data_IF_885011774200
#
_entry.id   IF_885011774200
#
_cell.length_a   1.000
_cell.length_b   1.000
_cell.length_c   1.000
_cell.angle_alpha   90.00
_cell.angle_beta   90.00
_cell.angle_gamma   90.00
#
_symmetry.space_group_name_H-M   'P 1'
#
loop_
_entity.id
_entity.type
_entity.pdbx_description
1 polymer ?
#
# COMPACT_ATOMS: atom_id res chain seq x y z
N UNK A 1 30.74 7.19 -7.65
CA UNK A 1 31.71 5.81 -8.06
C UNK A 1 31.21 5.04 -7.24
N UNK A 2 30.14 3.92 -7.17
CA UNK A 2 31.10 2.72 -6.76
C UNK A 2 29.95 1.57 -8.22
N UNK A 3 30.49 1.12 -9.30
CA UNK A 3 29.77 0.47 -10.31
C UNK A 3 29.35 -0.80 -10.23
N UNK A 4 27.73 -1.51 -10.49
CA UNK A 4 27.87 -2.75 -10.08
C UNK A 4 27.83 -3.08 -11.59
N UNK A 5 28.70 -3.95 -11.88
CA UNK A 5 28.69 -4.64 -13.14
C UNK A 5 27.46 -5.78 -13.06
N UNK A 6 26.95 -5.99 -13.67
CA UNK A 6 26.13 -7.16 -14.06
C UNK A 6 26.41 -7.89 -15.48
N UNK A 7 27.03 -8.79 -15.32
CA UNK A 7 26.95 -9.99 -16.38
C UNK A 7 25.77 -10.98 -16.74
N UNK A 8 24.97 -10.70 -17.78
CA UNK A 8 24.37 -11.70 -18.10
C UNK A 8 24.63 -13.32 -18.34
N UNK A 9 23.39 -14.02 -17.36
CA UNK A 9 23.71 -15.39 -18.09
C UNK A 9 22.58 -15.56 -18.70
N UNK A 10 22.97 -16.64 -19.73
CA UNK A 10 21.73 -16.87 -20.56
C UNK A 10 21.18 -18.27 -20.34
N UNK A 11 19.71 -18.36 -20.48
CA UNK A 11 18.69 -19.41 -20.30
C UNK A 11 19.09 -20.68 -21.38
N UNK A 12 19.28 -21.70 -20.66
CA UNK A 12 18.66 -23.13 -21.19
C UNK A 12 17.35 -23.68 -20.99
N UNK A 13 17.11 -24.23 -22.10
CA UNK A 13 15.82 -24.98 -22.35
C UNK A 13 15.60 -25.79 -21.44
N UNK A 14 14.29 -26.28 -21.45
CA UNK A 14 13.80 -27.80 -21.47
C UNK A 14 11.69 -27.22 -21.18
N UNK A 15 11.63 -27.56 -22.65
CA UNK A 15 10.74 -28.47 -23.28
C UNK A 15 9.76 -28.28 -22.88
N UNK A 16 8.57 -28.20 -23.60
CA UNK A 16 6.93 -28.84 -23.01
C UNK A 16 6.43 -30.36 -23.28
N UNK A 17 5.69 -30.66 -22.87
CA UNK A 17 5.13 -32.14 -23.37
C UNK A 17 3.51 -31.37 -22.72
N UNK A 18 3.12 -31.94 -23.99
CA UNK A 18 1.22 -31.98 -24.18
C UNK A 18 0.49 -33.08 -23.84
N UNK A 19 -0.27 -33.31 -23.33
CA UNK A 19 -1.29 -34.19 -23.11
C UNK A 19 -2.53 -34.00 -22.80
N UNK A 20 -3.30 -33.69 -23.88
CA UNK A 20 -5.08 -33.88 -23.94
C UNK A 20 -5.31 -35.07 -25.79
N UNK A 21 -6.67 -35.92 -25.17
CA UNK A 21 -7.83 -35.54 -24.32
C UNK A 21 -8.51 -37.07 -24.43
N UNK A 22 -9.75 -37.18 -23.75
CA UNK A 22 -10.53 -37.95 -23.98
C UNK A 22 -11.84 -37.53 -23.86
N UNK A 23 -12.74 -37.81 -24.97
CA UNK A 23 -14.33 -37.71 -24.42
C UNK A 23 -14.58 -39.04 -23.98
N UNK A 24 -15.81 -39.04 -23.24
CA UNK A 24 -16.97 -40.18 -23.17
C UNK A 24 -18.60 -39.88 -22.91
N UNK A 25 -19.47 -39.69 -24.08
CA UNK A 25 -20.72 -39.98 -24.33
C UNK A 25 -21.06 -40.65 -23.42
N UNK A 26 -22.92 -39.97 -22.47
CA UNK A 26 -23.60 -40.87 -21.92
C UNK A 26 -25.24 -40.42 -21.90
N UNK A 27 -25.73 -40.04 -22.47
CA UNK A 27 -27.09 -40.76 -22.94
C UNK A 27 -28.07 -41.33 -22.09
N UNK A 28 -29.37 -40.35 -22.26
CA UNK A 28 -30.43 -40.62 -22.34
C UNK A 28 -31.32 -41.13 -20.50
N UNK A 29 -32.31 -40.33 -20.14
CA UNK A 29 -33.92 -41.13 -20.13
C UNK A 29 -35.19 -40.05 -20.16
N UNK A 30 -35.50 -39.83 -20.81
CA UNK A 30 -37.00 -39.32 -20.75
C UNK A 30 -37.88 -40.05 -19.89
N UNK A 31 -38.47 -39.83 -18.94
CA UNK A 31 -40.28 -40.25 -18.31
C UNK A 31 -41.09 -39.36 -18.36
N UNK A 32 -41.72 -39.56 -19.32
CA UNK A 32 -43.17 -38.61 -19.60
C UNK A 32 -44.06 -39.84 -18.56
N UNK A 33 -45.06 -39.28 -17.81
CA UNK A 33 -46.38 -39.94 -17.38
C UNK A 33 -47.37 -38.90 -16.84
N UNK A 34 -48.29 -39.06 -17.87
CA UNK A 34 -49.66 -37.93 -17.76
C UNK A 34 -50.87 -38.71 -16.70
N UNK A 35 -51.84 -37.65 -16.06
CA UNK A 35 -53.16 -38.26 -16.07
C UNK A 35 -53.51 -37.05 -14.36
N UNK A 36 -54.07 -36.28 -15.20
CA UNK A 36 -54.95 -35.10 -13.41
C UNK A 36 -55.76 -35.72 -12.43
N UNK A 37 -55.77 -35.46 -11.57
CA UNK A 37 -56.90 -35.24 -10.72
C UNK A 37 -56.74 -34.18 -9.82
N UNK A 38 -57.83 -32.83 -9.60
CA UNK A 38 -57.68 -31.82 -9.02
C UNK A 38 -58.40 -32.32 -8.07
N UNK A 39 -57.17 -31.73 -6.46
CA UNK A 39 -58.03 -31.48 -5.41
C UNK A 39 -57.38 -30.24 -4.71
N UNK A 40 -58.24 -29.29 -4.53
CA UNK A 40 -58.06 -27.84 -3.98
C UNK A 40 -57.84 -28.81 -2.00
N UNK A 41 -56.82 -28.54 -1.64
CA UNK A 41 -56.92 -28.51 0.02
C UNK A 41 -56.05 -27.59 0.25
N UNK A 42 -56.71 -26.76 1.00
CA UNK A 42 -56.32 -25.46 1.64
C UNK A 42 -55.70 -25.93 2.81
N UNK A 43 -54.30 -25.89 2.99
CA UNK A 43 -53.28 -25.50 4.27
C UNK A 43 -52.38 -24.76 4.11
N UNK A 44 -52.46 -23.42 4.88
CA UNK A 44 -51.94 -22.14 5.62
C UNK A 44 -50.82 -23.46 6.36
N UNK A 45 -49.46 -23.28 6.21
CA UNK A 45 -48.19 -23.73 7.05
C UNK A 45 -47.38 -22.92 6.27
N UNK A 46 -47.03 -22.23 6.32
CA UNK A 46 -45.34 -21.15 6.35
C UNK A 46 -44.81 -22.30 7.14
N UNK A 47 -43.84 -22.92 6.20
CA UNK A 47 -42.68 -23.40 7.88
C UNK A 47 -41.73 -21.92 7.56
N UNK A 48 -41.40 -21.04 8.32
CA UNK A 48 -40.11 -20.04 8.45
C UNK A 48 -39.00 -21.04 8.51
N UNK A 49 -38.14 -21.42 7.89
CA UNK A 49 -36.99 -21.99 7.77
C UNK A 49 -36.23 -20.78 8.41
N UNK A 50 -35.98 -20.78 9.72
CA UNK A 50 -35.53 -20.01 9.91
C UNK A 50 -33.81 -20.70 10.20
N UNK A 51 -33.13 -20.37 9.25
CA UNK A 51 -31.48 -20.64 8.86
C UNK A 51 -30.60 -19.97 10.14
N UNK A 52 -30.97 -20.11 11.49
CA UNK A 52 -29.79 -19.98 12.17
C UNK A 52 -28.12 -20.17 11.38
N UNK A 53 -27.72 -19.23 11.27
CA UNK A 53 -26.58 -18.78 10.73
C UNK A 53 -25.65 -18.64 12.12
N UNK A 54 -25.08 -20.09 12.11
CA UNK A 54 -23.90 -20.90 13.13
C UNK A 54 -22.62 -19.45 12.85
N UNK A 55 -22.79 -18.60 13.39
CA UNK A 55 -22.17 -17.81 13.39
C UNK A 55 -20.43 -18.51 14.12
N UNK A 56 -19.71 -18.36 13.38
CA UNK A 56 -18.13 -18.63 13.89
C UNK A 56 -17.72 -17.94 14.63
N UNK A 57 -17.96 -17.62 15.72
CA UNK A 57 -17.60 -16.47 16.63
C UNK A 57 -16.26 -15.75 16.87
N UNK A 58 -15.24 -16.72 16.13
CA UNK A 58 -13.94 -16.04 15.58
C UNK A 58 -13.75 -15.96 14.69
N UNK A 59 -14.86 -15.31 13.57
CA UNK A 59 -14.56 -15.07 12.13
C UNK A 59 -15.47 -13.49 12.08
N UNK A 60 -16.65 -13.02 12.97
CA UNK A 60 -16.96 -12.00 13.32
C UNK A 60 -16.08 -11.00 14.24
N UNK A 61 -15.51 -11.48 14.95
CA UNK A 61 -14.34 -10.47 15.72
C UNK A 61 -13.47 -9.72 15.05
N UNK A 62 -12.99 -10.63 14.17
CA UNK A 62 -12.17 -10.50 13.26
C UNK A 62 -12.62 -9.22 11.77
N UNK A 63 -13.74 -9.07 11.40
CA UNK A 63 -14.06 -8.44 9.94
C UNK A 63 -14.48 -7.18 11.24
N UNK A 64 -15.15 -7.44 12.59
CA UNK A 64 -14.99 -6.05 13.14
C UNK A 64 -14.09 -5.04 13.18
N UNK A 65 -12.76 -5.38 13.59
CA UNK A 65 -11.51 -4.09 13.58
C UNK A 65 -11.74 -3.59 12.27
N UNK A 66 -12.13 -4.29 10.72
CA UNK A 66 -11.20 -3.33 9.48
C UNK A 66 -12.86 -2.75 9.17
N UNK A 67 -12.87 -1.69 8.94
CA UNK A 67 -13.50 -0.77 8.21
C UNK A 67 -13.31 -0.46 6.83
N UNK A 68 -12.43 -1.36 5.98
CA UNK A 68 -12.59 -1.12 4.41
C UNK A 68 -13.41 -2.12 4.14
N UNK A 69 -13.45 -1.83 2.86
CA UNK A 69 -14.83 -2.41 2.35
C UNK A 69 -14.41 -3.58 1.50
N UNK A 70 -15.42 -4.78 1.16
CA UNK A 70 -15.35 -5.96 1.11
C UNK A 70 -15.26 -6.17 -0.30
N UNK A 71 -15.28 -4.89 -1.59
CA UNK A 71 -15.02 -4.88 -2.22
C UNK A 71 -14.00 -3.84 -2.91
N UNK A 72 -13.68 -4.41 -3.99
CA UNK A 72 -12.00 -3.92 -4.48
C UNK A 72 -12.54 -3.32 -6.21
N UNK A 73 -12.28 -1.61 -6.71
CA UNK A 73 -12.47 -1.33 -8.00
C UNK A 73 -11.26 -2.10 -8.52
N UNK A 74 -10.06 -3.03 -8.08
CA UNK A 74 -9.29 -3.69 -9.17
C UNK A 74 -9.30 -5.45 -8.92
N UNK A 75 -9.24 -6.09 -9.67
CA UNK A 75 -9.00 -7.12 -10.06
C UNK A 75 -7.81 -7.76 -9.50
N UNK A 76 -7.37 -8.97 -8.73
CA UNK A 76 -6.38 -9.30 -8.43
C UNK A 76 -4.89 -9.41 -9.38
N UNK A 77 -5.62 -9.22 -10.98
CA UNK A 77 -4.48 -9.82 -12.14
C UNK A 77 -4.29 -7.99 -12.19
N UNK A 78 -5.56 -7.28 -11.86
CA UNK A 78 -4.60 -5.58 -12.37
C UNK A 78 -3.88 -5.47 -11.53
N UNK A 79 -4.34 -5.20 -10.05
CA UNK A 79 -3.46 -5.00 -8.85
C UNK A 79 -1.69 -5.36 -9.02
N UNK A 80 -1.30 -6.65 -9.10
CA UNK A 80 0.11 -6.62 -9.56
C UNK A 80 0.73 -6.11 -10.91
N UNK A 81 0.07 -6.13 -11.84
CA UNK A 81 0.25 -5.40 -13.18
C UNK A 81 0.46 -3.68 -13.25
N UNK A 82 -0.55 -3.24 -12.03
CA UNK A 82 -0.56 -1.93 -11.83
C UNK A 82 0.69 -1.41 -11.01
N UNK A 83 0.85 -2.48 -10.25
CA UNK A 83 1.88 -2.43 -8.89
C UNK A 83 3.25 -2.40 -9.73
N UNK A 84 3.39 -3.14 -10.65
CA UNK A 84 4.73 -3.31 -11.61
C UNK A 84 4.77 -2.20 -12.16
N UNK A 85 3.99 -1.52 -13.07
CA UNK A 85 4.27 -0.26 -13.83
C UNK A 85 4.18 0.43 -12.69
N UNK A 86 3.75 0.90 -11.78
CA UNK A 86 3.77 1.77 -10.87
C UNK A 86 5.35 1.64 -10.59
N UNK A 87 5.66 0.40 -9.62
CA UNK A 87 7.49 0.59 -9.32
C UNK A 87 8.32 0.68 -10.15
N UNK A 88 8.23 0.40 -11.41
CA UNK A 88 9.02 0.11 -12.85
C UNK A 88 9.16 1.36 -13.32
N UNK A 89 8.32 2.15 -14.02
CA UNK A 89 7.64 3.07 -14.61
C UNK A 89 7.43 4.23 -13.84
N UNK A 90 7.39 4.46 -13.03
CA UNK A 90 7.08 6.01 -11.92
C UNK A 90 8.11 5.92 -10.95
N UNK A 91 8.07 4.84 -10.27
CA UNK A 91 8.61 5.11 -8.95
C UNK A 91 10.23 4.73 -8.29
N UNK A 92 10.63 4.09 -9.52
CA UNK A 92 11.98 3.81 -9.87
C UNK A 92 12.92 4.46 -10.41
N UNK A 93 12.23 5.39 -11.69
CA UNK A 93 12.89 6.10 -12.08
C UNK A 93 12.71 7.33 -11.70
N UNK A 94 11.72 7.90 -11.00
CA UNK A 94 11.68 8.90 -10.68
C UNK A 94 12.22 9.50 -9.72
N UNK A 95 12.16 8.68 -8.51
CA UNK A 95 12.77 8.85 -6.80
C UNK A 95 14.05 8.04 -6.77
N UNK A 96 14.37 7.02 -7.40
CA UNK A 96 16.18 7.34 -7.89
C UNK A 96 16.94 7.54 -9.17
N UNK A 97 16.24 7.62 -10.19
CA UNK A 97 17.24 8.31 -11.37
C UNK A 97 16.80 9.30 -11.76
N UNK A 98 15.93 10.24 -10.97
CA UNK A 98 15.37 11.69 -10.98
C UNK A 98 16.83 12.55 -10.97
N UNK A 99 17.71 12.44 -9.88
CA UNK A 99 18.68 13.08 -9.65
C UNK A 99 19.66 12.87 -10.72
N UNK A 100 19.92 11.53 -11.14
CA UNK A 100 20.90 11.36 -12.00
C UNK A 100 20.74 12.26 -13.61
N UNK A 101 19.62 11.83 -13.63
CA UNK A 101 19.14 13.02 -14.99
C UNK A 101 19.31 14.65 -15.10
N UNK A 102 18.66 14.84 -13.85
CA UNK A 102 18.96 16.57 -13.53
C UNK A 102 20.61 17.05 -13.32
N UNK A 103 21.34 16.00 -12.64
CA UNK A 103 22.92 16.14 -12.80
C UNK A 103 23.50 16.24 -14.72
N UNK A 104 22.70 15.26 -15.32
CA UNK A 104 23.42 15.29 -16.35
C UNK A 104 22.96 16.41 -17.12
N UNK A 105 21.53 17.03 -16.79
CA UNK A 105 21.34 18.13 -17.93
C UNK A 105 22.12 19.06 -17.61
N UNK A 106 22.17 19.62 -16.22
CA UNK A 106 22.87 20.61 -15.95
C UNK A 106 24.56 20.67 -15.49
N UNK A 107 24.97 19.37 -16.05
CA UNK A 107 26.49 18.86 -16.08
C UNK A 107 27.18 19.37 -14.89
N UNK A 108 26.42 19.23 -13.96
CA UNK A 108 26.93 18.96 -12.48
C UNK A 108 26.95 17.86 -11.57
N UNK A 109 28.10 17.39 -11.78
CA UNK A 109 28.21 16.29 -10.59
C UNK A 109 27.22 16.01 -9.43
N UNK A 110 27.99 17.30 -8.28
CA UNK A 110 27.14 17.46 -7.59
C UNK A 110 26.21 18.73 -7.23
N UNK A 111 25.33 18.31 -7.39
CA UNK A 111 24.12 19.50 -7.28
C UNK A 111 23.77 20.31 -6.01
N UNK A 112 23.85 21.77 -6.18
CA UNK A 112 23.46 22.64 -4.88
C UNK A 112 22.30 22.23 -4.00
N UNK A 113 22.09 22.27 -2.84
CA UNK A 113 21.21 21.94 -1.83
C UNK A 113 19.89 22.12 -2.18
N UNK A 114 19.62 23.66 -3.08
CA UNK A 114 18.22 24.12 -3.19
C UNK A 114 17.57 23.35 -4.25
N UNK A 115 19.09 23.06 -5.32
CA UNK A 115 18.39 22.57 -6.71
C UNK A 115 18.23 21.18 -6.54
N UNK A 116 19.00 20.76 -5.47
CA UNK A 116 18.24 19.16 -5.33
C UNK A 116 16.84 19.24 -4.71
N UNK A 117 16.61 19.87 -3.47
CA UNK A 117 15.24 20.15 -3.08
C UNK A 117 14.08 20.09 -4.11
N UNK A 118 14.77 21.23 -5.15
CA UNK A 118 13.63 21.26 -5.99
C UNK A 118 13.40 20.46 -7.24
N UNK A 119 14.12 20.11 -7.34
CA UNK A 119 14.82 18.63 -8.08
C UNK A 119 13.82 17.48 -7.84
N UNK A 120 13.93 17.01 -6.35
CA UNK A 120 12.95 15.77 -5.38
C UNK A 120 11.54 16.74 -5.90
N UNK A 121 11.10 18.44 -5.36
CA UNK A 121 9.71 18.19 -5.34
C UNK A 121 9.05 18.25 -6.32
N UNK A 122 9.77 18.62 -8.17
CA UNK A 122 9.34 18.14 -9.65
C UNK A 122 8.88 16.80 -9.48
N UNK A 123 10.08 15.92 -9.49
CA UNK A 123 10.00 14.19 -9.35
C UNK A 123 8.75 13.72 -8.60
N UNK A 124 8.77 14.06 -7.24
CA UNK A 124 7.67 13.98 -6.64
C UNK A 124 6.10 14.21 -6.82
N UNK A 125 6.15 15.25 -7.71
CA UNK A 125 5.12 16.04 -8.10
C UNK A 125 4.82 15.32 -9.28
N UNK A 126 5.48 14.92 -10.07
CA UNK A 126 5.42 14.03 -11.19
C UNK A 126 5.13 12.69 -11.05
N UNK A 127 5.70 11.93 -9.71
CA UNK A 127 5.35 10.77 -9.01
C UNK A 127 3.77 10.33 -8.88
N UNK A 128 3.29 11.40 -8.02
CA UNK A 128 1.87 12.20 -7.62
C UNK A 128 0.77 11.61 -8.94
N UNK A 129 1.14 12.67 -9.89
CA UNK A 129 0.56 13.00 -10.85
C UNK A 129 0.26 11.79 -11.96
N UNK A 130 1.61 11.22 -12.17
CA UNK A 130 1.65 9.71 -12.73
C UNK A 130 0.66 8.94 -12.06
N UNK A 131 1.40 8.52 -10.91
CA UNK A 131 -0.06 7.75 -10.12
C UNK A 131 -1.35 8.08 -9.84
N UNK A 132 -1.83 9.36 -9.90
CA UNK A 132 -3.27 9.27 -10.00
C UNK A 132 -3.79 9.12 -11.26
N UNK A 133 -3.20 9.42 -12.31
CA UNK A 133 -3.42 9.28 -13.35
C UNK A 133 -3.58 7.34 -13.94
N UNK A 134 -2.30 7.01 -13.40
CA UNK A 134 -2.48 5.05 -13.14
C UNK A 134 -3.59 4.39 -12.55
N UNK A 135 -3.78 5.06 -11.46
CA UNK A 135 -4.93 4.76 -10.92
C UNK A 135 -6.33 4.91 -11.55
N UNK A 136 -6.37 5.83 -11.77
CA UNK A 136 -7.76 6.33 -12.82
C UNK A 136 -7.59 5.37 -14.10
N UNK A 137 -6.88 5.05 -14.55
CA UNK A 137 -7.21 3.92 -16.28
C UNK A 137 -7.44 3.08 -15.67
N UNK A 138 -7.08 2.39 -14.30
CA UNK A 138 -6.76 0.60 -14.04
C UNK A 138 -8.15 0.85 -13.29
N UNK A 139 -8.51 1.34 -12.56
CA UNK A 139 -9.95 0.92 -11.98
C UNK A 139 -10.87 0.99 -12.97
N UNK A 140 -11.95 0.01 -12.77
CA UNK A 140 -12.88 -0.66 -13.92
C UNK A 140 -13.92 -0.15 -13.76
N UNK A 141 -14.68 0.43 -15.12
CA UNK A 141 -15.79 1.54 -15.27
C UNK A 141 -16.83 1.42 -14.63
N UNK A 142 -16.84 0.86 -14.02
CA UNK A 142 -18.34 0.55 -13.09
C UNK A 142 -17.97 1.45 -11.69
N UNK A 143 -17.13 1.88 -11.30
CA UNK A 143 -16.36 2.72 -10.44
C UNK A 143 -16.30 3.83 -10.31
N UNK A 144 -16.57 5.01 -9.79
CA UNK A 144 -16.00 6.08 -9.72
C UNK A 144 -14.75 6.55 -8.84
N UNK A 145 -13.70 6.77 -9.43
CA UNK A 145 -12.07 6.97 -8.94
C UNK A 145 -12.35 7.99 -7.78
N UNK A 146 -12.83 8.96 -8.00
CA UNK A 146 -12.90 9.65 -6.77
C UNK A 146 -14.04 8.72 -5.17
N UNK A 147 -14.21 8.13 -5.20
CA UNK A 147 -14.97 7.48 -4.42
C UNK A 147 -14.10 6.63 -2.94
N UNK A 148 -12.96 5.95 -4.73
CA UNK A 148 -11.65 5.86 -3.46
C UNK A 148 -10.95 6.35 -1.97
N UNK A 149 -11.16 7.58 -2.54
CA UNK A 149 -11.21 8.74 -1.41
C UNK A 149 -11.86 9.05 -0.35
N UNK A 150 -12.92 8.46 -0.63
CA UNK A 150 -13.98 8.99 0.65
C UNK A 150 -13.93 7.95 1.61
N UNK A 151 -13.72 8.20 2.58
CA UNK A 151 -14.04 7.49 4.29
C UNK A 151 -15.16 6.55 4.38
N UNK A 152 -15.07 5.30 4.62
CA UNK A 152 -16.43 4.67 4.69
C UNK A 152 -17.65 4.75 5.54
N UNK A 153 -18.48 4.50 5.53
CA UNK A 153 -19.76 4.78 6.75
C UNK A 153 -19.01 4.53 8.13
N UNK A 154 -18.57 3.34 8.57
CA UNK A 154 -17.88 2.61 9.36
C UNK A 154 -16.85 3.75 9.99
N UNK A 155 -16.13 4.51 8.67
CA UNK A 155 -15.52 5.95 9.34
C UNK A 155 -15.91 7.00 10.37
N UNK A 156 -17.41 7.09 9.60
CA UNK A 156 -18.20 8.28 10.37
C UNK A 156 -18.24 8.44 11.75
N UNK A 157 -18.13 7.15 12.35
CA UNK A 157 -18.52 6.82 13.65
C UNK A 157 -17.28 6.84 14.78
N UNK A 158 -16.08 6.39 13.72
CA UNK A 158 -14.83 6.45 14.41
C UNK A 158 -13.83 7.80 14.85
N UNK A 159 -13.65 8.43 15.56
CA UNK A 159 -12.54 9.32 15.65
C UNK A 159 -11.29 9.29 15.02
N UNK A 160 -11.69 9.65 14.33
CA UNK A 160 -9.63 9.37 12.76
C UNK A 160 -8.75 10.15 13.61
N UNK A 161 -9.05 11.37 14.02
CA UNK A 161 -7.82 12.04 14.70
C UNK A 161 -7.52 11.04 15.70
N UNK A 162 -8.12 10.78 17.09
CA UNK A 162 -7.74 10.69 18.08
C UNK A 162 -7.04 9.14 17.67
N UNK A 163 -7.40 8.19 17.08
CA UNK A 163 -7.19 7.24 16.34
C UNK A 163 -5.63 7.45 15.83
N UNK A 164 -5.11 8.55 15.28
CA UNK A 164 -4.10 8.99 14.49
C UNK A 164 -3.05 9.50 15.85
N UNK A 165 -3.64 10.22 17.12
CA UNK A 165 -3.09 10.21 17.99
C UNK A 165 -2.43 9.02 19.32
N UNK A 166 -3.18 8.38 18.66
CA UNK A 166 -2.76 6.88 19.38
C UNK A 166 -1.55 6.41 18.54
N UNK A 167 -1.89 5.84 17.38
CA UNK A 167 -1.10 5.30 16.42
C UNK A 167 -0.48 5.82 16.04
N UNK A 168 -0.14 6.79 16.51
CA UNK A 168 1.10 7.64 16.27
C UNK A 168 2.41 8.12 17.57
N UNK A 169 1.45 8.20 18.44
CA UNK A 169 2.12 7.56 20.36
C UNK A 169 2.75 5.98 20.23
N UNK A 170 2.08 5.11 19.53
CA UNK A 170 2.57 3.70 19.51
C UNK A 170 3.41 3.77 18.27
N UNK A 171 3.51 4.27 17.51
CA UNK A 171 5.08 4.70 16.07
C UNK A 171 5.81 4.50 16.88
N UNK A 172 6.10 6.17 17.21
CA UNK A 172 6.88 6.51 17.89
C UNK A 172 7.50 5.74 19.40
N UNK A 173 6.78 5.58 19.98
CA UNK A 173 7.14 4.08 21.30
C UNK A 173 8.14 3.30 20.83
N UNK A 174 7.50 2.34 19.46
CA UNK A 174 7.69 1.08 18.80
C UNK A 174 8.88 1.53 17.83
N UNK A 175 9.36 2.46 17.39
CA UNK A 175 10.22 2.72 17.21
C UNK A 175 11.59 3.62 17.89
N UNK A 176 11.23 3.77 18.74
CA UNK A 176 12.33 4.21 20.07
C UNK A 176 12.42 3.29 20.25
N UNK A 177 11.92 2.40 21.01
CA UNK A 177 12.39 1.10 21.22
C UNK A 177 13.38 -0.08 20.27
N UNK A 178 12.79 -0.19 19.03
CA UNK A 178 13.73 -1.31 18.38
C UNK A 178 14.66 0.00 17.92
N UNK A 179 15.03 1.36 17.43
CA UNK A 179 16.02 2.02 17.10
C UNK A 179 17.34 1.38 18.76
N UNK A 180 16.65 1.64 20.20
CA UNK A 180 17.77 1.54 21.44
C UNK A 180 17.92 -0.34 21.55
N UNK A 181 17.60 -0.74 20.97
CA UNK A 181 17.85 -2.36 20.79
C UNK A 181 18.78 -2.92 19.49
N UNK A 182 18.65 -2.07 18.61
CA UNK A 182 19.23 -1.79 17.42
C UNK A 182 20.73 -1.60 17.64
N UNK A 183 20.75 -1.02 18.64
CA UNK A 183 22.19 0.10 19.36
C UNK A 183 22.94 -0.83 20.19
N UNK A 184 22.13 -1.97 20.95
CA UNK A 184 23.12 -2.81 21.85
C UNK A 184 22.69 -3.64 21.15
N UNK A 185 22.15 -4.00 19.85
CA UNK A 185 22.92 -5.45 19.21
C UNK A 185 23.67 -5.23 18.43
N UNK A 186 24.06 -4.00 17.53
CA UNK A 186 24.76 -3.56 16.28
C UNK A 186 25.40 -2.46 16.86
N UNK A 187 26.58 -1.71 16.38
CA UNK A 187 27.54 -0.61 16.43
C UNK A 187 26.80 0.13 16.14
N UNK A 188 26.44 1.54 17.01
CA UNK A 188 25.42 2.54 17.10
C UNK A 188 26.32 3.08 15.76
N UNK A 189 25.25 2.71 14.63
CA UNK A 189 24.64 3.83 13.05
C UNK A 189 24.40 4.47 13.33
N UNK A 190 24.90 6.11 13.27
CA UNK A 190 24.22 7.11 13.39
C UNK A 190 23.18 7.34 12.02
N UNK A 191 22.35 8.18 12.68
CA UNK A 191 21.00 8.09 11.41
C UNK A 191 21.34 9.27 10.64
N UNK A 192 22.87 9.53 10.46
CA UNK A 192 23.19 10.99 9.72
C UNK A 192 23.17 10.91 8.05
N UNK A 193 21.97 10.72 7.45
CA UNK A 193 22.37 11.27 6.11
C UNK A 193 22.83 12.19 6.07
N UNK A 194 24.06 12.61 5.29
CA UNK A 194 25.14 13.89 5.38
C UNK A 194 24.19 14.54 4.60
N UNK A 195 23.74 14.07 3.41
CA UNK A 195 23.13 15.09 1.79
C UNK A 195 21.34 15.70 2.87
N UNK A 196 21.08 14.94 3.29
CA UNK A 196 19.92 15.39 3.80
C UNK A 196 20.48 16.87 5.03
N UNK A 197 20.93 16.32 5.98
CA UNK A 197 21.71 17.21 6.56
C UNK A 197 21.90 18.01 6.19
N UNK A 198 22.63 18.24 5.47
CA UNK A 198 22.79 19.69 4.69
C UNK A 198 21.60 20.34 3.52
N UNK A 199 21.08 19.63 3.28
CA UNK A 199 19.74 20.53 2.73
C UNK A 199 18.94 21.35 3.37
N UNK A 200 18.90 20.69 5.11
CA UNK A 200 18.25 20.91 6.07
C UNK A 200 19.00 22.30 6.41
N UNK A 201 20.14 22.55 6.40
CA UNK A 201 21.36 23.72 6.80
C UNK A 201 21.40 24.57 5.78
N UNK A 202 21.23 24.28 4.41
CA UNK A 202 22.04 25.20 3.47
C UNK A 202 21.23 26.59 2.89
N UNK A 203 19.77 26.48 3.60
CA UNK A 203 19.18 27.72 3.58
C UNK A 203 17.50 27.77 3.22
N UNK A 204 17.06 28.64 3.67
CA UNK A 204 15.28 28.34 4.05
C UNK A 204 14.57 27.86 2.95
N UNK A 205 14.78 27.83 1.55
CA UNK A 205 14.49 27.90 0.47
C UNK A 205 13.91 26.58 0.23
N UNK A 206 15.63 25.82 0.46
CA UNK A 206 15.91 24.16 0.13
C UNK A 206 14.96 23.87 1.27
N UNK A 207 15.48 23.82 2.65
CA UNK A 207 14.77 23.41 4.01
C UNK A 207 13.04 23.40 3.64
N UNK A 208 12.67 24.04 3.41
CA UNK A 208 11.25 24.21 3.58
C UNK A 208 10.34 23.84 2.40
N UNK A 209 11.12 23.60 0.73
CA UNK A 209 11.09 23.14 -0.38
C UNK A 209 10.92 21.20 0.47
N UNK A 210 12.48 20.99 1.03
CA UNK A 210 12.84 19.61 1.50
C UNK A 210 11.29 19.05 2.68
N UNK A 211 11.65 19.78 3.50
CA UNK A 211 10.24 19.99 4.28
C UNK A 211 8.79 19.18 3.77
N UNK A 212 8.12 20.07 2.79
CA UNK A 212 7.37 20.35 1.75
C UNK A 212 7.18 18.82 1.17
N UNK A 213 8.31 18.25 0.83
CA UNK A 213 8.20 17.27 0.14
C UNK A 213 8.19 15.43 1.05
N UNK A 214 8.84 15.99 1.78
CA UNK A 214 9.49 14.95 2.58
C UNK A 214 8.15 14.39 3.88
N UNK A 215 7.50 15.65 4.28
CA UNK A 215 6.52 15.61 5.06
C UNK A 215 4.78 15.70 4.72
N UNK A 216 5.05 15.81 3.10
CA UNK A 216 3.59 16.65 2.86
C UNK A 216 3.01 15.59 1.41
N UNK A 217 3.99 15.63 0.57
CA UNK A 217 4.03 15.33 -0.58
C UNK A 217 4.05 13.25 -0.90
N UNK A 218 5.39 13.06 -0.47
CA UNK A 218 5.83 11.77 -0.21
C UNK A 218 5.16 10.87 0.43
N UNK A 219 4.23 11.19 1.61
CA UNK A 219 3.36 10.51 2.40
C UNK A 219 2.13 10.82 2.22
N UNK A 220 1.98 12.00 1.75
CA UNK A 220 0.13 11.63 0.34
C UNK A 220 0.44 10.66 -0.83
N UNK A 221 1.22 10.52 -1.12
CA UNK A 221 1.74 9.57 -2.73
C UNK A 221 1.91 8.14 -1.94
N UNK A 222 2.47 8.36 -1.39
CA UNK A 222 2.73 6.51 -0.58
C UNK A 222 1.31 6.08 -0.03
N UNK A 223 1.16 6.94 0.92
CA UNK A 223 -0.56 6.15 1.77
C UNK A 223 -1.64 5.85 0.55
N UNK A 224 -1.44 6.59 -0.83
CA UNK A 224 -2.38 6.90 -2.32
C UNK A 224 -1.87 5.10 -2.70
N UNK A 225 -0.55 4.74 -2.35
CA UNK A 225 -0.47 3.37 -3.76
C UNK A 225 -0.62 2.88 -2.16
N UNK A 226 0.22 2.59 -1.22
CA UNK A 226 0.01 1.02 -0.50
C UNK A 226 -1.08 0.77 0.24
N UNK A 227 -1.95 2.13 0.86
CA UNK A 227 -2.67 2.27 1.96
C UNK A 227 -3.63 1.99 1.25
N UNK A 228 -4.22 3.00 0.54
CA UNK A 228 -5.61 3.27 -0.60
C UNK A 228 -5.41 2.22 -1.55
N UNK A 229 -4.52 1.95 -2.24
CA UNK A 229 -4.59 1.10 -3.84
C UNK A 229 -4.16 -0.45 -3.14
N UNK A 230 -2.96 -0.46 -2.79
CA UNK A 230 -2.59 -1.93 -2.63
C UNK A 230 -3.40 -2.98 -0.99
N UNK A 231 -3.31 -1.96 -0.18
CA UNK A 231 -4.15 -2.71 1.47
C UNK A 231 -5.34 -2.99 0.70
N UNK A 232 -6.08 -2.01 0.18
CA UNK A 232 -7.40 -2.34 -0.02
C UNK A 232 -7.84 -2.83 -0.72
N UNK A 233 -7.22 -3.07 -1.65
CA UNK A 233 -7.15 -4.24 -3.05
C UNK A 233 -7.42 -5.56 -2.36
N UNK A 234 -6.23 -6.05 -1.77
CA UNK A 234 -5.77 -6.96 -1.47
C UNK A 234 -6.61 -7.31 -0.05
N UNK A 235 -6.76 -6.94 0.53
CA UNK A 235 -7.59 -6.94 1.99
C UNK A 235 -9.26 -7.70 1.31
N UNK A 236 -9.50 -7.77 0.46
CA UNK A 236 -11.00 -8.10 -0.20
C UNK A 236 -10.38 -9.72 -0.88
N UNK A 237 -9.17 -10.03 -0.78
CA UNK A 237 -8.87 -11.58 -1.15
C UNK A 237 -8.65 -12.66 0.15
N UNK A 238 -7.88 -11.89 0.95
CA UNK A 238 -7.20 -12.44 2.11
C UNK A 238 -7.82 -11.60 3.61
N UNK A 239 -8.06 -12.21 4.89
CA UNK A 239 -7.72 -11.73 5.58
C UNK A 239 -6.74 -10.27 6.16
N UNK A 240 -7.01 -9.48 6.86
CA UNK A 240 -6.83 -8.10 6.95
C UNK A 240 -5.81 -7.82 7.61
N UNK A 241 -5.05 -8.69 8.85
CA UNK A 241 -3.60 -8.78 8.91
C UNK A 241 -2.59 -9.41 8.24
N UNK A 242 -3.19 -10.09 7.19
CA UNK A 242 -2.36 -10.48 6.04
C UNK A 242 -1.91 -9.39 5.18
N UNK A 243 -3.12 -8.68 4.77
CA UNK A 243 -3.44 -7.99 3.97
C UNK A 243 -2.22 -6.55 4.35
N UNK A 244 -2.63 -6.23 5.92
CA UNK A 244 -0.92 -5.63 6.29
C UNK A 244 -0.01 -6.05 6.31
N UNK A 245 0.12 -7.22 6.54
CA UNK A 245 2.26 -7.73 6.47
C UNK A 245 2.15 -7.45 4.76
N UNK A 246 1.86 -8.27 3.84
CA UNK A 246 1.83 -7.83 2.22
C UNK A 246 2.28 -6.67 2.10
N UNK A 247 1.17 -5.78 2.02
CA UNK A 247 1.46 -4.28 1.52
C UNK A 247 2.72 -3.63 2.32
N UNK A 248 2.36 -3.80 3.97
CA UNK A 248 3.82 -3.26 4.50
C UNK A 248 5.66 -3.83 4.10
N UNK A 249 5.39 -5.01 3.58
CA UNK A 249 6.21 -6.16 3.20
C UNK A 249 6.87 -5.34 1.73
N UNK A 250 5.79 -4.91 0.56
CA UNK A 250 6.06 -4.10 -0.56
C UNK A 250 6.28 -2.69 0.09
N UNK A 251 5.88 -1.65 0.63
CA UNK A 251 6.11 -0.69 1.39
C UNK A 251 7.69 -0.39 1.60
N UNK A 252 8.16 -1.59 2.25
CA UNK A 252 9.66 -1.95 3.24
C UNK A 252 10.67 -1.61 1.91
N UNK A 253 10.23 -2.67 1.09
CA UNK A 253 11.06 -3.37 -0.04
C UNK A 253 11.70 -2.10 -1.51
N UNK A 254 10.00 -1.26 -1.36
CA UNK A 254 10.24 -0.37 -2.25
C UNK A 254 10.96 0.86 -2.21
N UNK A 255 11.52 0.66 -1.23
CA UNK A 255 12.89 1.72 -0.40
C UNK A 255 14.01 1.73 -0.59
N UNK A 256 14.22 -0.05 -1.58
CA UNK A 256 15.40 -0.44 -1.93
C UNK A 256 16.64 -0.09 -0.61
N UNK A 257 16.07 -0.22 0.60
CA UNK A 257 17.47 -0.12 1.66
C UNK A 257 16.80 -1.41 2.74
N UNK A 258 17.88 -2.39 2.20
CA UNK A 258 18.03 -3.35 3.27
C UNK A 258 18.38 -2.89 5.05
N UNK A 259 19.24 -1.69 5.03
CA UNK A 259 19.31 -1.32 6.72
C UNK A 259 17.77 -1.07 7.10
N UNK A 260 17.48 -0.03 6.81
CA UNK A 260 16.01 0.27 6.77
C UNK A 260 14.96 -0.49 7.00
N UNK A 261 14.99 -1.75 6.46
CA UNK A 261 13.55 -2.65 5.67
C UNK A 261 12.96 -3.04 7.18
N UNK A 262 13.61 -3.12 8.58
CA UNK A 262 12.72 -3.71 9.23
C UNK A 262 12.13 -2.38 9.88
N UNK A 263 12.63 -1.61 10.10
CA UNK A 263 12.45 -0.38 10.54
C UNK A 263 10.61 0.23 10.01
N UNK A 264 10.68 0.78 8.48
CA UNK A 264 10.19 0.65 7.03
C UNK A 264 8.74 -0.49 7.25
N UNK A 265 8.85 -1.48 7.48
CA UNK A 265 7.83 -2.35 7.30
C UNK A 265 7.22 -2.30 9.37
N UNK A 266 7.66 -1.99 10.49
CA UNK A 266 6.86 -1.70 11.48
C UNK A 266 6.62 -0.16 10.76
N UNK A 267 6.79 0.41 10.55
CA UNK A 267 5.99 1.76 9.94
C UNK A 267 4.50 1.44 9.10
N UNK A 268 5.04 0.39 8.26
CA UNK A 268 4.37 -0.20 7.33
C UNK A 268 3.22 -0.55 8.24
N UNK A 269 3.27 -1.01 9.00
CA UNK A 269 2.13 -2.13 9.99
C UNK A 269 1.46 -1.32 10.60
N UNK A 270 1.61 -0.12 11.18
CA UNK A 270 1.37 1.06 12.07
C UNK A 270 0.78 1.41 11.34
N UNK A 271 0.92 2.08 10.11
CA UNK A 271 0.13 3.01 8.87
C UNK A 271 -1.09 2.29 8.81
N UNK A 272 -1.21 0.74 8.11
CA UNK A 272 -1.98 0.03 7.72
C UNK A 272 -3.28 -0.27 8.38
N UNK A 273 -2.42 -0.89 9.97
CA UNK A 273 -3.37 -0.46 10.69
C UNK A 273 -4.11 0.09 11.27
N UNK A 274 -4.03 1.38 11.27
CA UNK A 274 -4.98 2.67 11.57
C UNK A 274 -5.61 3.07 10.21
N UNK A 275 -5.25 2.89 8.79
CA UNK A 275 -6.03 2.26 8.22
C UNK A 275 -7.18 1.56 7.93
N UNK A 276 -6.86 0.46 8.40
CA UNK A 276 -7.86 -0.79 8.49
C UNK A 276 -8.86 -0.28 9.58
N UNK A 277 -8.42 0.05 10.52
CA UNK A 277 -9.07 0.58 11.47
C UNK A 277 -10.23 1.98 11.34
N UNK A 278 -9.36 2.84 10.73
CA UNK A 278 -10.05 3.92 10.58
C UNK A 278 -10.96 4.15 9.13
N UNK A 279 -11.17 3.44 8.30
CA UNK A 279 -11.68 3.50 7.09
C UNK A 279 -11.09 5.16 6.51
N UNK A 280 -10.40 5.63 7.00
CA UNK A 280 -10.04 6.95 6.41
C UNK A 280 -8.34 6.86 5.86
N UNK A 281 -7.97 7.03 5.16
CA UNK A 281 -6.73 7.50 4.26
C UNK A 281 -5.85 8.75 5.33
N UNK A 282 -6.88 9.71 5.49
CA UNK A 282 -6.21 10.90 6.47
C UNK A 282 -5.57 10.99 7.57
N UNK A 283 -6.15 9.74 8.27
CA UNK A 283 -5.43 9.01 9.44
C UNK A 283 -4.13 8.37 9.55
N UNK A 284 -3.96 7.47 8.01
CA UNK A 284 -2.58 6.79 7.58
C UNK A 284 -1.72 8.49 7.63
N UNK A 285 -2.13 8.85 6.39
CA UNK A 285 -1.58 10.37 6.08
C UNK A 285 -0.82 11.28 7.51
N UNK A 286 -1.43 11.61 7.80
CA UNK A 286 -1.38 12.38 9.10
C UNK A 286 -0.26 11.60 10.36
N UNK A 287 -0.16 10.11 10.28
CA UNK A 287 0.58 9.34 11.65
C UNK A 287 2.37 9.96 10.54
N UNK A 288 1.80 9.73 9.35
CA UNK A 288 2.94 9.10 8.62
C UNK A 288 3.97 10.69 8.61
N UNK A 289 3.27 11.71 7.67
CA UNK A 289 3.33 13.01 7.86
C UNK A 289 4.26 13.57 9.73
N UNK A 290 3.32 12.90 10.25
CA UNK A 290 4.10 13.67 11.81
C UNK A 290 5.51 12.69 12.19
N UNK A 291 5.62 11.74 11.68
CA UNK A 291 6.72 10.53 11.87
C UNK A 291 7.89 11.59 10.83
N UNK A 292 7.53 12.09 9.81
CA UNK A 292 8.53 12.44 9.28
C UNK A 292 9.30 13.57 9.31
N UNK A 293 8.48 14.44 9.88
CA UNK A 293 8.59 15.96 10.69
C UNK A 293 9.12 15.71 11.94
N UNK A 294 9.22 14.75 12.70
CA UNK A 294 9.92 14.19 13.84
C UNK A 294 11.10 13.72 13.20
N UNK A 295 11.18 13.35 12.37
CA UNK A 295 12.78 12.37 11.58
C UNK A 295 13.23 13.53 11.35
N UNK A 296 13.21 14.48 10.43
CA UNK A 296 14.04 15.26 10.12
C UNK A 296 14.47 16.68 11.12
N UNK A 297 13.64 16.54 12.66
CA UNK A 297 13.31 17.93 13.68
C UNK A 297 14.47 17.15 13.85
N UNK A 298 14.87 15.79 14.61
CA UNK A 298 15.43 15.05 15.13
C UNK A 298 17.37 15.33 14.47
N UNK A 299 17.20 15.26 12.85
CA UNK A 299 18.33 15.26 12.26
C UNK A 299 19.12 16.29 11.95
N UNK A 300 18.10 17.49 12.25
CA UNK A 300 18.08 18.82 12.20
C UNK A 300 18.86 19.30 13.70
N UNK A 301 18.53 18.72 14.74
CA UNK A 301 18.82 19.11 15.92
C UNK A 301 19.94 17.99 16.34
N UNK A 302 20.52 17.23 15.81
CA UNK A 302 21.60 16.00 15.87
C UNK A 302 22.90 16.51 15.29
#
# INVERSE_FOLDING_TARGET
MILVHIHPLYPSKLRSEFCKPQNSFLSSTTLFCSSGFSFKLSSNASFRCFCSKNQNTHEASSQSFSALAADSPWDRGSVWSTMAFYMFCLHIPLSFGGMSVVSQILQEPNLDPQTEAISLLVAQILELIGTLLLLKFTVKPQYNFMNFFKATDLSKDRNWLLASAIGFGFLFSLVSITSFLADKAFEPKAVNNPVVKEILVSGNISMATFVLVCCFITPVLEEIVYRGFLLASISTTMKWPHAILASSTVFAAAHLSGENFIQLFIIGCVLGCSYCWTGNLRSSVLIHSLYNVMTLLIMYLS
#
